data_IF_188144055484
#
_entry.id   IF_188144055484
#
_cell.length_a   1.000
_cell.length_b   1.000
_cell.length_c   1.000
_cell.angle_alpha   90.00
_cell.angle_beta   90.00
_cell.angle_gamma   90.00
#
_symmetry.space_group_name_H-M   'P 1'
#
loop_
_entity.id
_entity.type
_entity.pdbx_description
1 polymer ?
#
# COMPACT_ATOMS: atom_id res chain seq x y z
N UNK A 1 28.77 4.28 -40.15
CA UNK A 1 27.74 4.00 -39.21
C UNK A 1 27.36 4.13 -37.98
N UNK A 2 26.16 4.74 -37.62
CA UNK A 2 25.64 5.48 -36.69
C UNK A 2 25.41 4.12 -35.52
N UNK A 3 25.81 4.51 -34.06
CA UNK A 3 25.71 3.96 -33.04
C UNK A 3 24.20 4.15 -32.80
N UNK A 4 23.45 3.36 -32.62
CA UNK A 4 22.21 3.24 -31.90
C UNK A 4 22.43 3.21 -30.21
N UNK A 5 22.66 4.31 -29.64
CA UNK A 5 22.43 4.68 -28.00
C UNK A 5 21.39 3.95 -28.18
N UNK A 6 21.08 2.82 -27.80
CA UNK A 6 20.10 2.09 -26.39
C UNK A 6 19.98 2.98 -25.36
N UNK A 7 18.42 3.20 -25.47
CA UNK A 7 18.07 4.16 -24.34
C UNK A 7 18.97 4.01 -22.95
N UNK A 8 19.56 4.38 -21.92
CA UNK A 8 19.78 3.89 -20.70
C UNK A 8 18.72 3.63 -19.85
N UNK A 9 18.57 2.48 -19.43
CA UNK A 9 17.85 1.39 -18.72
C UNK A 9 18.26 2.12 -17.34
N UNK A 10 19.15 1.94 -17.25
CA UNK A 10 19.96 2.54 -16.12
C UNK A 10 19.18 3.64 -15.17
N UNK A 11 18.87 4.62 -15.61
CA UNK A 11 18.07 5.29 -15.30
C UNK A 11 16.59 5.10 -14.45
N UNK A 12 16.03 4.55 -13.53
CA UNK A 12 15.07 4.21 -13.48
C UNK A 12 13.45 4.87 -13.21
N UNK A 13 13.60 5.76 -14.14
CA UNK A 13 12.67 6.40 -15.17
C UNK A 13 11.11 5.67 -15.15
N UNK A 14 10.79 4.82 -14.43
CA UNK A 14 10.07 3.81 -14.65
C UNK A 14 8.33 5.03 -14.19
N UNK A 15 8.52 6.14 -13.69
CA UNK A 15 7.17 6.82 -13.05
C UNK A 15 7.64 8.55 -13.49
N UNK A 16 6.89 8.92 -13.99
CA UNK A 16 6.37 10.20 -14.35
C UNK A 16 7.06 11.22 -13.15
N UNK A 17 7.34 12.53 -13.65
CA UNK A 17 7.26 13.56 -12.79
C UNK A 17 6.20 13.45 -11.71
N UNK A 18 7.06 14.14 -10.08
CA UNK A 18 5.62 14.08 -9.17
C UNK A 18 4.78 15.41 -9.08
N UNK A 19 3.48 14.80 -9.32
CA UNK A 19 2.52 15.91 -9.31
C UNK A 19 2.03 16.29 -7.49
N UNK A 20 2.02 17.80 -7.07
CA UNK A 20 1.67 18.07 -6.13
C UNK A 20 0.19 17.95 -5.56
N UNK A 21 -0.16 17.24 -4.70
CA UNK A 21 -1.60 16.69 -4.44
C UNK A 21 -1.96 16.87 -2.90
N UNK A 22 -3.23 17.40 -2.93
CA UNK A 22 -3.77 17.53 -1.01
C UNK A 22 -4.56 16.29 -0.97
N UNK A 23 -4.21 15.48 0.54
CA UNK A 23 -5.06 14.99 0.90
C UNK A 23 -6.61 15.71 1.17
N UNK A 24 -7.43 15.44 0.62
CA UNK A 24 -8.64 15.95 1.50
C UNK A 24 -9.39 14.89 2.61
N UNK A 25 -9.18 13.78 1.98
CA UNK A 25 -9.84 12.87 2.91
C UNK A 25 -9.23 11.61 3.32
N UNK A 26 -9.03 11.05 4.30
CA UNK A 26 -8.20 9.69 4.43
C UNK A 26 -8.96 8.61 5.36
N UNK A 27 -9.71 7.87 4.68
CA UNK A 27 -10.60 6.68 5.27
C UNK A 27 -10.62 5.30 4.63
N UNK A 28 -10.99 4.50 5.46
CA UNK A 28 -10.86 3.03 4.40
C UNK A 28 -12.69 2.67 3.60
N UNK A 29 -13.10 2.58 2.61
CA UNK A 29 -14.32 2.42 2.58
C UNK A 29 -14.48 0.94 1.96
N UNK A 30 -15.43 -0.09 3.19
CA UNK A 30 -14.94 -1.30 2.91
C UNK A 30 -15.98 -2.27 1.29
N UNK A 31 -14.99 -3.08 1.02
CA UNK A 31 -15.70 -3.56 -0.43
C UNK A 31 -17.13 -3.76 -0.48
N UNK A 32 -17.48 -4.41 0.52
CA UNK A 32 -18.98 -4.54 0.67
C UNK A 32 -20.19 -3.46 0.45
N UNK A 33 -19.62 -2.20 0.59
CA UNK A 33 -20.18 -1.23 0.72
C UNK A 33 -20.21 -0.20 -0.94
N UNK A 34 -19.42 -0.83 -1.73
CA UNK A 34 -19.39 -0.51 -3.11
C UNK A 34 -20.03 -1.30 -4.21
N UNK A 35 -20.54 -2.31 -3.71
CA UNK A 35 -20.92 -3.49 -4.71
C UNK A 35 -21.65 -3.09 -5.39
N UNK A 36 -22.91 -2.27 -5.06
CA UNK A 36 -24.06 -1.70 -6.07
C UNK A 36 -23.45 -0.65 -6.77
N UNK A 37 -22.25 -0.20 -7.10
CA UNK A 37 -21.96 1.14 -7.83
C UNK A 37 -20.75 0.25 -8.64
N UNK A 38 -21.70 0.52 -10.17
CA UNK A 38 -21.15 0.03 -11.67
C UNK A 38 -20.91 1.52 -12.09
N UNK A 39 -19.26 1.04 -12.88
CA UNK A 39 -19.00 2.29 -13.51
C UNK A 39 -19.43 2.23 -15.37
N UNK A 40 -20.70 3.29 -15.77
CA UNK A 40 -20.86 3.39 -17.05
C UNK A 40 -19.78 3.76 -17.77
N UNK A 41 -18.39 4.63 -17.14
CA UNK A 41 -17.36 4.31 -18.24
C UNK A 41 -16.32 3.22 -18.72
N UNK A 42 -16.95 1.95 -17.98
CA UNK A 42 -16.15 0.76 -17.87
C UNK A 42 -17.02 -0.32 -18.10
N UNK A 43 -17.55 0.08 -18.91
CA UNK A 43 -18.61 -0.93 -19.47
C UNK A 43 -19.83 -1.32 -18.43
N UNK A 44 -19.77 -0.34 -17.47
CA UNK A 44 -20.93 -1.11 -16.24
C UNK A 44 -20.26 -2.00 -15.38
N UNK A 45 -19.24 -2.11 -15.67
CA UNK A 45 -18.56 -2.82 -14.70
C UNK A 45 -18.43 -2.56 -13.14
N UNK A 46 -18.23 -3.35 -12.20
CA UNK A 46 -18.04 -2.57 -10.92
C UNK A 46 -17.16 -1.87 -10.79
N UNK A 47 -17.13 -0.61 -10.04
CA UNK A 47 -16.01 0.47 -9.56
C UNK A 47 -14.76 -0.52 -8.89
N UNK A 48 -15.08 -1.31 -8.28
CA UNK A 48 -13.98 -2.27 -7.58
C UNK A 48 -13.03 -2.84 -8.71
N UNK A 49 -13.32 -3.32 -10.06
CA UNK A 49 -12.43 -3.46 -11.46
C UNK A 49 -12.17 -2.40 -12.05
N UNK A 50 -12.26 -1.33 -11.73
CA UNK A 50 -11.50 -0.53 -12.26
C UNK A 50 -9.64 -0.48 -11.91
N UNK A 51 -9.00 -0.34 -13.47
CA UNK A 51 -7.48 -0.50 -13.33
C UNK A 51 -6.98 1.49 -13.17
N UNK A 52 -5.41 1.52 -12.75
CA UNK A 52 -5.15 2.71 -12.92
C UNK A 52 -5.57 3.11 -13.57
N UNK A 53 -5.77 4.72 -13.37
CA UNK A 53 -6.03 6.07 -14.42
C UNK A 53 -7.17 5.56 -14.76
N UNK A 54 -8.28 4.17 -14.38
CA UNK A 54 -9.85 4.73 -14.87
C UNK A 54 -10.19 5.94 -14.33
N UNK A 55 -10.99 6.27 -15.50
CA UNK A 55 -11.96 7.66 -15.41
C UNK A 55 -12.94 6.83 -14.82
N UNK A 56 -13.78 7.39 -14.06
CA UNK A 56 -15.17 7.28 -13.36
C UNK A 56 -16.16 8.19 -13.73
N UNK A 57 -17.74 7.85 -14.01
CA UNK A 57 -18.77 8.26 -14.43
C UNK A 57 -18.97 9.54 -13.25
N UNK A 58 -19.10 10.82 -13.44
CA UNK A 58 -19.65 11.62 -12.27
C UNK A 58 -20.57 11.72 -11.12
N UNK A 59 -22.10 10.91 -11.40
CA UNK A 59 -22.75 10.45 -10.76
C UNK A 59 -22.53 9.21 -9.75
N UNK A 60 -21.40 8.40 -10.10
CA UNK A 60 -20.65 7.64 -9.53
C UNK A 60 -19.58 7.77 -8.87
N UNK A 61 -18.90 8.66 -8.89
CA UNK A 61 -17.58 9.67 -8.20
C UNK A 61 -18.45 10.03 -7.40
N UNK A 62 -19.44 10.95 -7.19
CA UNK A 62 -20.05 11.15 -6.13
C UNK A 62 -20.97 10.71 -5.14
N UNK A 63 -21.39 9.61 -5.53
CA UNK A 63 -21.66 8.32 -4.63
C UNK A 63 -20.56 7.63 -4.16
N UNK A 64 -19.41 7.05 -4.39
CA UNK A 64 -18.08 7.36 -3.59
C UNK A 64 -18.05 8.01 -2.77
N UNK A 65 -18.06 9.45 -3.10
CA UNK A 65 -17.74 10.39 -1.84
C UNK A 65 -18.27 10.22 -0.55
N UNK A 66 -19.84 10.08 -1.26
CA UNK A 66 -21.00 9.98 0.18
C UNK A 66 -20.93 8.57 0.94
N UNK A 67 -20.42 7.94 0.01
CA UNK A 67 -19.90 6.27 1.02
C UNK A 67 -18.93 6.79 1.74
N UNK A 68 -18.21 7.47 1.54
CA UNK A 68 -16.79 7.87 2.44
C UNK A 68 -17.62 9.14 3.83
N UNK A 69 -18.68 9.95 3.33
CA UNK A 69 -18.97 10.65 4.40
C UNK A 69 -20.23 9.50 5.47
N UNK A 70 -20.70 8.72 5.03
CA UNK A 70 -21.98 8.50 5.76
C UNK A 70 -21.08 6.99 6.74
N UNK A 71 -19.59 6.20 6.15
CA UNK A 71 -19.16 5.29 7.21
C UNK A 71 -18.06 6.18 7.83
N UNK A 72 -18.79 5.70 8.99
CA UNK A 72 -17.87 6.38 10.39
C UNK A 72 -16.56 5.36 10.33
N UNK A 73 -15.20 5.86 10.67
CA UNK A 73 -14.28 5.12 10.78
C UNK A 73 -14.28 4.16 11.83
N UNK A 74 -15.23 3.95 12.60
CA UNK A 74 -15.14 3.40 13.53
C UNK A 74 -16.25 1.44 13.19
N UNK A 75 -16.97 1.95 12.04
CA UNK A 75 -17.92 0.85 11.53
C UNK A 75 -17.54 -0.53 11.15
N UNK A 76 -16.11 -0.55 11.01
CA UNK A 76 -15.40 -1.76 10.86
C UNK A 76 -15.40 -2.57 12.07
N UNK A 77 -16.01 -3.25 12.61
CA UNK A 77 -15.66 -4.05 13.53
C UNK A 77 -15.31 -3.49 14.88
N UNK A 78 -16.24 -4.06 15.97
CA UNK A 78 -16.57 -4.28 17.28
C UNK A 78 -15.22 -3.94 18.03
N UNK A 79 -14.04 -3.63 17.61
CA UNK A 79 -12.56 -3.98 18.57
C UNK A 79 -11.69 -2.80 18.56
N UNK A 80 -10.69 -2.63 19.23
CA UNK A 80 -10.07 -1.26 19.32
C UNK A 80 -9.87 -0.62 18.14
N UNK A 81 -9.20 0.36 17.73
CA UNK A 81 -8.66 1.30 16.91
C UNK A 81 -7.64 0.35 16.04
N UNK A 82 -7.33 0.42 14.73
CA UNK A 82 -6.67 0.22 14.05
C UNK A 82 -5.65 2.03 14.02
N UNK A 83 -4.65 2.03 15.25
CA UNK A 83 -4.59 3.21 15.53
C UNK A 83 -3.20 3.67 14.65
N UNK A 84 -3.16 4.32 13.64
CA UNK A 84 -2.14 4.37 12.97
C UNK A 84 -1.35 5.42 13.26
N UNK A 85 -0.55 5.44 14.84
CA UNK A 85 0.29 6.26 15.40
C UNK A 85 1.41 6.27 14.32
N UNK A 86 1.54 7.59 13.59
CA UNK A 86 2.87 7.73 13.10
C UNK A 86 4.38 6.98 14.12
N UNK A 87 4.38 6.12 14.06
CA UNK A 87 5.37 5.37 14.99
C UNK A 87 6.42 6.64 15.28
N UNK A 88 6.87 7.46 16.42
CA UNK A 88 7.61 8.31 16.98
C UNK A 88 9.25 7.50 15.99
N UNK A 89 9.97 7.90 15.40
CA UNK A 89 11.23 7.63 14.87
C UNK A 89 12.19 6.80 15.98
N UNK A 90 11.39 5.20 16.09
CA UNK A 90 12.17 4.28 17.08
C UNK A 90 14.16 5.19 16.95
N UNK A 91 14.67 5.65 17.19
CA UNK A 91 15.96 5.72 17.09
C UNK A 91 16.58 4.77 17.61
N UNK A 92 17.32 3.97 16.47
CA UNK A 92 17.73 2.72 16.85
C UNK A 92 18.47 2.67 18.57
N UNK A 93 18.19 1.83 19.33
CA UNK A 93 18.75 1.49 20.57
C UNK A 93 20.11 1.12 20.09
N UNK A 94 21.28 1.32 21.05
CA UNK A 94 22.30 0.95 21.13
C UNK A 94 22.39 -0.87 21.57
N UNK A 95 22.80 -1.29 20.54
CA UNK A 95 23.34 -2.88 20.23
C UNK A 95 24.08 -2.93 21.63
N UNK A 96 23.42 -3.81 22.62
CA UNK A 96 24.12 -4.59 23.43
C UNK A 96 25.44 -5.34 23.57
N UNK A 97 26.88 -5.03 23.98
CA UNK A 97 28.08 -5.33 23.56
C UNK A 97 28.21 -6.94 24.22
N UNK A 98 27.62 -7.70 24.45
CA UNK A 98 27.61 -9.04 25.01
C UNK A 98 27.13 -10.39 24.14
N UNK A 99 27.32 -10.00 22.77
CA UNK A 99 27.32 -11.32 21.98
C UNK A 99 28.54 -11.64 22.00
N UNK A 100 29.34 -12.41 22.74
CA UNK A 100 30.35 -13.32 22.40
C UNK A 100 29.65 -14.84 22.05
N UNK A 101 30.52 -14.72 21.24
CA UNK A 101 30.24 -15.77 19.75
C UNK A 101 31.72 -17.26 20.94
N UNK A 102 30.45 -17.94 20.75
CA UNK A 102 31.23 -19.59 21.23
C UNK A 102 30.60 -20.23 19.92
N UNK A 103 31.49 -20.14 18.94
CA UNK A 103 32.32 -21.42 18.39
C UNK A 103 31.81 -22.77 18.71
N UNK A 104 31.09 -23.84 18.35
CA UNK A 104 31.15 -25.23 18.58
C UNK A 104 31.76 -25.70 18.02
N UNK A 105 32.99 -26.26 19.04
CA UNK A 105 33.90 -27.33 19.01
C UNK A 105 33.45 -28.60 18.35
N UNK A 106 34.16 -29.28 17.49
CA UNK A 106 33.50 -30.42 16.87
C UNK A 106 34.16 -31.20 18.44
N UNK A 107 33.16 -32.53 17.84
CA UNK A 107 33.65 -33.42 18.32
C UNK A 107 33.22 -35.01 18.32
N UNK A 108 34.14 -35.49 17.56
CA UNK A 108 33.88 -37.18 17.15
C UNK A 108 33.43 -38.25 18.27
N UNK A 109 32.98 -39.31 17.85
CA UNK A 109 33.27 -40.47 18.73
C UNK A 109 31.57 -41.27 18.93
N UNK A 110 32.31 -42.49 17.82
CA UNK A 110 30.94 -43.66 17.94
C UNK A 110 30.55 -44.28 19.09
N UNK A 111 30.02 -44.80 19.06
CA UNK A 111 28.92 -46.36 18.79
C UNK A 111 27.91 -46.64 19.58
N UNK A 112 27.35 -47.91 18.95
CA UNK A 112 26.40 -48.93 19.09
C UNK A 112 26.10 -49.51 20.53
#
# INVERSE_FOLDING_TARGET
>A
MGDITLPDMATGHFFNSALPIEWVKRSNIPHHATRHLFNPYNDYAKVQMSRDGQEIEPTVGEALCQLWETIPWSSSSNGPLPHFQRAPRLVRAPIPSNFQHSSPQSNTGYKI
#
